data_IF_590151213185
#
_entry.id   IF_590151213185
#
_cell.length_a   1.000
_cell.length_b   1.000
_cell.length_c   1.000
_cell.angle_alpha   90.00
_cell.angle_beta   90.00
_cell.angle_gamma   90.00
#
_symmetry.space_group_name_H-M   'P 1'
#
loop_
_entity.id
_entity.type
_entity.pdbx_description
1 polymer ?
#
# COMPACT_ATOMS: atom_id res chain seq x y z
N UNK A 1 22.06 -0.96 20.38
CA UNK A 1 21.08 -1.00 20.76
C UNK A 1 20.15 -1.67 19.42
N UNK A 2 19.94 -2.52 19.15
CA UNK A 2 19.07 -2.97 18.20
C UNK A 2 17.26 -3.36 18.55
N UNK A 3 16.72 -2.35 18.07
CA UNK A 3 15.18 -2.62 18.55
C UNK A 3 15.22 -3.55 17.51
N UNK A 4 14.38 -4.46 18.26
CA UNK A 4 13.87 -5.43 16.65
C UNK A 4 12.54 -5.41 17.06
N UNK A 5 12.00 -4.35 16.39
CA UNK A 5 9.96 -4.44 15.82
C UNK A 5 9.67 -5.69 15.33
N UNK A 6 8.82 -6.58 15.55
CA UNK A 6 8.25 -7.52 14.78
C UNK A 6 7.52 -6.45 13.52
N UNK A 7 8.43 -6.66 12.48
CA UNK A 7 7.87 -5.90 11.30
C UNK A 7 6.95 -7.24 10.52
N UNK A 8 5.86 -7.04 10.49
CA UNK A 8 5.48 -8.10 9.50
C UNK A 8 5.44 -6.93 7.85
N UNK A 9 4.79 -7.26 6.65
CA UNK A 9 4.55 -6.35 5.77
C UNK A 9 4.03 -4.88 6.38
N UNK A 10 4.54 -3.96 5.70
CA UNK A 10 4.46 -2.75 6.28
C UNK A 10 3.58 -2.33 5.44
N UNK A 11 2.19 -1.89 5.92
CA UNK A 11 1.58 -0.88 4.87
C UNK A 11 1.67 0.31 4.03
N UNK A 12 1.51 0.39 2.74
CA UNK A 12 1.56 1.71 1.86
C UNK A 12 0.92 2.84 2.30
N UNK A 13 1.15 3.83 1.79
CA UNK A 13 0.42 5.22 2.16
C UNK A 13 -1.09 5.04 1.07
N UNK A 14 -1.59 6.09 1.23
CA UNK A 14 -3.55 6.16 0.70
C UNK A 14 -3.14 8.02 0.50
N UNK A 15 -3.95 7.81 -0.71
CA UNK A 15 -4.03 9.24 -0.97
C UNK A 15 -5.82 9.58 -1.71
N UNK A 16 -6.72 10.68 -1.51
CA UNK A 16 -7.89 10.78 -1.70
C UNK A 16 -7.96 12.38 -2.03
N UNK A 17 -8.97 12.46 -2.80
CA UNK A 17 -8.96 14.12 -3.03
C UNK A 17 -10.43 14.25 -3.60
N UNK A 18 -11.06 15.21 -3.24
CA UNK A 18 -12.64 15.62 -3.76
C UNK A 18 -12.54 17.23 -4.21
N UNK A 19 -12.96 17.72 -5.51
CA UNK A 19 -13.13 18.96 -5.63
C UNK A 19 -14.94 19.12 -6.26
N UNK A 20 -15.34 20.14 -5.66
CA UNK A 20 -16.75 20.51 -6.45
C UNK A 20 -17.91 20.34 -5.52
N UNK A 21 -17.46 20.42 -3.85
CA UNK A 21 -18.11 20.16 -2.63
C UNK A 21 -17.51 20.88 -1.34
N UNK A 22 -18.83 21.58 -0.41
CA UNK A 22 -18.79 22.04 0.27
C UNK A 22 -18.39 21.71 1.31
N UNK A 23 -18.82 20.36 1.46
CA UNK A 23 -17.90 19.72 2.86
C UNK A 23 -16.73 18.55 2.32
N UNK A 24 -15.89 18.85 1.32
CA UNK A 24 -14.88 18.63 1.03
C UNK A 24 -13.76 17.97 2.12
N UNK A 25 -14.14 18.78 3.28
CA UNK A 25 -12.92 17.97 4.26
C UNK A 25 -13.40 17.06 5.07
N UNK A 26 -15.01 17.36 4.84
CA UNK A 26 -15.27 15.83 6.15
C UNK A 26 -15.38 14.69 4.69
N UNK A 27 -15.73 15.10 3.27
CA UNK A 27 -15.98 13.83 2.98
C UNK A 27 -14.12 13.05 2.95
N UNK A 28 -13.44 14.26 2.75
CA UNK A 28 -11.64 13.61 2.71
C UNK A 28 -11.41 13.16 3.73
N UNK A 29 -11.96 12.94 4.96
CA UNK A 29 -12.12 12.54 6.16
C UNK A 29 -12.33 11.13 6.09
N UNK A 30 -13.59 10.82 5.70
CA UNK A 30 -14.49 9.67 5.63
C UNK A 30 -13.65 8.98 4.48
N UNK A 31 -12.93 9.34 3.44
CA UNK A 31 -12.37 8.76 2.71
C UNK A 31 -10.93 8.17 3.09
N UNK A 32 -10.14 9.02 3.76
CA UNK A 32 -9.09 8.43 4.76
C UNK A 32 -9.02 7.79 5.45
N UNK A 33 -10.04 8.01 6.49
CA UNK A 33 -10.72 6.80 7.45
C UNK A 33 -10.69 4.93 6.63
N UNK A 34 -11.14 5.51 5.21
CA UNK A 34 -11.55 3.80 4.56
C UNK A 34 -10.00 3.27 4.49
N UNK A 35 -9.30 4.48 4.11
CA UNK A 35 -8.06 4.00 3.44
C UNK A 35 -6.89 3.73 4.49
N UNK A 36 -6.96 3.28 6.03
CA UNK A 36 -6.41 4.01 7.14
C UNK A 36 -5.54 2.17 7.15
N UNK A 37 -6.19 1.23 6.57
CA UNK A 37 -5.44 0.16 6.38
C UNK A 37 -4.01 0.27 5.83
N UNK A 38 -3.90 1.73 4.50
CA UNK A 38 -3.11 1.67 4.03
C UNK A 38 -1.44 2.39 4.94
N UNK A 39 -1.88 3.23 5.80
CA UNK A 39 -0.88 3.48 6.81
C UNK A 39 -1.68 4.49 8.18
N UNK A 40 -1.04 4.00 8.53
CA UNK A 40 -1.40 4.53 10.67
C UNK A 40 -0.20 5.25 11.01
N UNK A 41 0.32 5.70 10.44
CA UNK A 41 1.29 6.51 11.69
C UNK A 41 0.96 7.95 11.40
N UNK A 42 0.62 8.59 10.59
CA UNK A 42 0.20 9.94 10.31
C UNK A 42 -1.09 9.85 9.19
N UNK A 43 -1.60 11.26 9.28
CA UNK A 43 -2.55 11.48 7.86
C UNK A 43 -2.94 13.35 8.15
N UNK A 44 -2.90 13.38 7.16
CA UNK A 44 -3.41 14.81 6.63
C UNK A 44 -3.87 15.62 5.67
N UNK A 45 -4.90 16.46 6.07
CA UNK A 45 -5.90 17.24 4.86
C UNK A 45 -5.25 18.91 4.75
N UNK A 46 -5.38 18.98 3.27
CA UNK A 46 -5.46 20.15 2.90
C UNK A 46 -6.84 20.23 2.46
N UNK A 47 -7.29 21.94 2.56
CA UNK A 47 -8.48 22.65 1.88
C UNK A 47 -8.54 23.74 0.77
N UNK A 48 -8.64 23.41 -0.51
CA UNK A 48 -8.51 25.33 -0.88
C UNK A 48 -9.78 25.98 -0.89
N UNK A 49 -9.70 27.15 -0.57
CA UNK A 49 -10.69 28.13 -0.40
C UNK A 49 -10.49 29.65 -1.00
N UNK A 50 -10.94 29.79 -1.95
CA UNK A 50 -10.59 31.44 -2.71
C UNK A 50 -8.61 31.40 -2.89
N UNK A 51 -8.13 30.40 -3.33
CA UNK A 51 -6.62 30.36 -4.00
C UNK A 51 -5.71 30.02 -2.68
N UNK A 52 -6.29 29.97 -1.21
CA UNK A 52 -5.93 30.13 -0.02
C UNK A 52 -5.92 28.41 0.42
N UNK A 53 -4.20 27.69 0.69
CA UNK A 53 -4.31 26.26 1.51
C UNK A 53 -4.62 26.57 2.93
N UNK A 54 -5.81 25.71 3.50
CA UNK A 54 -6.04 25.77 5.16
C UNK A 54 -5.24 24.41 5.13
N UNK A 55 -4.88 23.83 5.85
CA UNK A 55 -3.99 22.29 6.21
C UNK A 55 -3.82 21.72 7.60
N UNK A 56 -4.90 20.79 8.10
CA UNK A 56 -4.25 19.93 9.04
C UNK A 56 -3.65 18.55 9.25
N UNK A 57 -2.56 18.87 9.89
CA UNK A 57 -1.80 17.47 10.12
C UNK A 57 -0.88 16.88 10.84
N UNK A 58 -0.89 15.19 11.30
CA UNK A 58 -0.54 14.95 12.20
C UNK A 58 -0.23 13.69 12.65
N UNK A 59 0.64 13.09 13.67
CA UNK A 59 1.30 11.59 13.74
C UNK A 59 -0.24 10.84 14.36
N UNK A 60 -0.33 10.04 14.18
CA UNK A 60 -1.64 9.56 14.88
C UNK A 60 -2.64 8.75 13.45
N UNK A 61 -3.40 7.70 13.85
CA UNK A 61 -4.60 7.38 12.95
C UNK A 61 -5.43 8.90 12.97
N UNK A 62 -6.30 8.26 11.62
CA UNK A 62 -7.50 9.70 11.22
C UNK A 62 -7.89 10.18 12.18
N UNK A 63 -8.72 9.36 13.12
CA UNK A 63 -9.44 9.37 13.84
C UNK A 63 -8.93 10.49 15.26
N UNK A 64 -7.54 10.21 15.30
CA UNK A 64 -6.71 10.89 16.65
C UNK A 64 -6.26 12.52 16.16
N UNK A 65 -5.66 12.01 14.71
CA UNK A 65 -5.37 13.76 14.19
C UNK A 65 -6.52 14.50 14.01
N UNK A 66 -7.77 14.39 13.86
CA UNK A 66 -9.00 14.44 13.35
C UNK A 66 -9.81 14.90 14.00
N UNK A 67 -10.73 16.17 14.79
CA UNK A 67 -12.17 15.68 15.27
C UNK A 67 -12.64 16.98 14.43
N UNK A 68 -14.38 17.43 15.42
CA UNK A 68 -15.40 18.12 14.34
C UNK A 68 -14.91 19.45 14.24
N UNK A 69 -14.30 19.49 15.15
CA UNK A 69 -13.52 21.78 15.20
C UNK A 69 -12.27 21.60 14.78
N UNK A 70 -11.24 20.60 14.06
CA UNK A 70 -10.22 20.72 13.12
C UNK A 70 -10.80 20.79 11.73
N UNK A 71 -11.80 19.97 11.63
CA UNK A 71 -12.66 19.76 10.32
C UNK A 71 -13.42 21.07 10.08
N UNK A 72 -14.01 21.41 10.91
CA UNK A 72 -14.90 22.92 10.64
C UNK A 72 -13.62 24.32 10.22
N UNK A 73 -12.35 23.93 11.36
CA UNK A 73 -11.18 24.56 10.57
C UNK A 73 -10.93 24.99 8.85
N UNK A 74 -11.10 23.61 8.69
CA UNK A 74 -10.65 23.34 7.24
C UNK A 74 -11.91 23.15 6.44
N UNK A 75 -12.11 24.64 5.61
CA UNK A 75 -12.87 25.22 4.47
C UNK A 75 -12.65 25.17 3.42
N UNK A 76 -13.17 25.26 2.21
CA UNK A 76 -12.99 25.03 0.83
C UNK A 76 -14.10 24.02 -0.09
N UNK A 77 -13.86 24.24 -1.49
CA UNK A 77 -14.85 23.26 -2.48
C UNK A 77 -13.98 22.33 -2.53
N UNK A 78 -12.39 22.31 -2.46
CA UNK A 78 -11.91 21.31 -3.01
C UNK A 78 -10.74 20.81 -1.97
N UNK A 79 -10.33 19.39 -1.65
CA UNK A 79 -9.68 19.00 -0.37
C UNK A 79 -8.77 17.72 -1.33
N UNK A 80 -7.48 17.53 -0.76
CA UNK A 80 -6.57 16.22 -0.63
C UNK A 80 -6.28 16.00 0.54
N UNK A 81 -5.99 14.32 0.61
CA UNK A 81 -5.68 14.14 1.74
C UNK A 81 -4.92 12.64 1.40
N UNK A 82 -4.06 12.44 3.05
CA UNK A 82 -3.16 11.53 2.70
C UNK A 82 -3.08 10.66 4.47
N UNK A 83 -3.03 9.51 3.92
CA UNK A 83 -2.40 8.36 5.07
C UNK A 83 -0.98 7.82 4.84
N UNK A 84 -0.37 7.70 5.89
CA UNK A 84 1.18 7.70 6.17
C UNK A 84 1.47 6.71 6.37
N UNK A 85 2.45 5.79 6.00
CA UNK A 85 3.21 4.82 6.38
C UNK A 85 4.74 5.58 6.07
N UNK A 86 5.69 5.19 6.83
CA UNK A 86 7.29 5.33 6.83
C UNK A 86 7.38 4.57 5.89
N UNK A 87 8.19 4.77 4.84
CA UNK A 87 8.77 3.62 3.57
C UNK A 87 10.12 4.67 3.60
N UNK A 88 10.23 5.69 3.33
CA UNK A 88 11.52 6.60 2.78
C UNK A 88 11.61 7.84 3.69
N UNK A 89 12.91 7.97 4.36
CA UNK A 89 12.67 9.25 5.04
C UNK A 89 12.68 9.87 6.21
N UNK A 90 12.62 8.88 7.20
CA UNK A 90 12.57 8.43 8.39
C UNK A 90 11.01 8.97 9.06
N UNK A 91 10.85 9.22 9.89
CA UNK A 91 10.12 9.37 10.69
C UNK A 91 9.47 11.17 10.86
N UNK A 92 8.65 11.29 11.49
CA UNK A 92 8.06 13.28 11.78
C UNK A 92 7.49 13.90 11.09
N UNK A 93 6.52 14.85 12.09
CA UNK A 93 5.40 15.95 11.19
C UNK A 93 6.20 16.77 9.72
N UNK A 94 7.52 16.74 9.58
CA UNK A 94 8.14 17.23 8.58
C UNK A 94 7.81 16.48 7.44
N UNK A 95 7.67 15.40 7.62
CA UNK A 95 7.24 14.23 6.07
C UNK A 95 5.83 13.73 5.91
N UNK A 96 5.33 14.36 7.01
CA UNK A 96 3.24 14.40 6.59
C UNK A 96 3.05 14.99 5.74
N UNK A 97 2.06 14.47 4.75
CA UNK A 97 1.46 15.25 3.75
C UNK A 97 0.20 15.24 3.82
N UNK A 98 -0.46 16.81 3.09
CA UNK A 98 0.24 17.12 2.46
C UNK A 98 0.97 17.84 2.59
N UNK A 99 1.99 18.30 1.08
CA UNK A 99 2.80 19.32 1.74
C UNK A 99 2.31 20.58 1.04
N UNK A 100 2.20 21.77 1.41
CA UNK A 100 1.90 22.56 1.09
C UNK A 100 3.53 23.79 0.54
N UNK A 101 3.33 24.36 -0.60
CA UNK A 101 4.24 25.02 -0.85
C UNK A 101 3.49 26.49 -1.30
N UNK A 102 3.83 27.62 -0.82
CA UNK A 102 3.66 28.73 -0.45
C UNK A 102 4.22 29.64 -1.73
N UNK A 103 4.26 30.18 -2.68
CA UNK A 103 5.22 31.63 -3.85
C UNK A 103 3.78 32.63 -3.93
N UNK A 104 4.95 33.70 -4.11
CA UNK A 104 4.06 34.84 -4.46
C UNK A 104 3.23 34.42 -5.52
N UNK A 105 2.98 34.01 -6.70
CA UNK A 105 1.90 33.29 -7.54
C UNK A 105 1.14 32.70 -6.94
N UNK A 106 0.83 32.11 -5.81
CA UNK A 106 -0.03 31.41 -5.42
C UNK A 106 0.65 30.01 -4.38
N UNK A 107 -0.40 29.12 -3.74
CA UNK A 107 0.12 28.05 -2.88
C UNK A 107 -0.46 26.78 -4.05
N UNK A 108 0.08 25.75 -3.36
CA UNK A 108 0.28 24.72 -4.62
C UNK A 108 0.54 23.13 -2.95
N UNK A 109 -0.69 21.85 -3.61
CA UNK A 109 -0.11 21.16 -2.64
C UNK A 109 -0.70 19.97 -3.43
N UNK A 110 0.69 19.07 -2.65
CA UNK A 110 0.65 18.00 -3.02
C UNK A 110 0.51 16.23 -2.20
N UNK A 111 0.21 15.44 -2.66
CA UNK A 111 -0.03 14.46 -1.52
C UNK A 111 0.63 13.07 -2.75
N UNK A 112 1.04 11.65 -2.27
CA UNK A 112 1.60 11.22 -3.01
C UNK A 112 1.70 9.83 -2.58
N UNK A 113 1.65 8.56 -2.83
CA UNK A 113 1.46 7.51 -2.82
C UNK A 113 2.56 6.43 -3.61
N UNK A 114 3.94 5.88 -3.31
CA UNK A 114 4.05 5.42 -3.82
C UNK A 114 5.74 5.72 -3.44
N UNK A 115 7.02 5.62 -4.20
CA UNK A 115 8.62 5.84 -3.99
C UNK A 115 9.20 6.02 -5.33
N UNK A 116 9.55 7.28 -5.63
CA UNK A 116 10.81 7.57 -7.17
C UNK A 116 12.39 7.20 -6.28
N UNK A 117 12.71 6.41 -7.48
CA UNK A 117 13.72 5.67 -7.54
C UNK A 117 15.35 6.81 -8.15
N UNK A 118 14.70 7.72 -8.42
CA UNK A 118 15.65 8.83 -8.96
C UNK A 118 15.50 10.26 -8.06
N UNK A 119 15.01 10.11 -6.75
CA UNK A 119 14.54 11.59 -6.20
C UNK A 119 15.89 11.61 -5.99
N UNK A 120 16.82 11.06 -5.41
CA UNK A 120 17.94 11.62 -4.95
C UNK A 120 18.81 12.47 -5.97
N UNK A 121 18.77 11.71 -6.93
CA UNK A 121 19.65 12.71 -7.94
C UNK A 121 19.31 13.95 -8.51
N UNK A 122 17.79 13.65 -8.25
CA UNK A 122 16.88 15.00 -8.72
C UNK A 122 17.17 15.87 -7.78
N UNK A 123 17.27 15.78 -6.22
CA UNK A 123 17.41 16.30 -5.12
C UNK A 123 18.59 16.90 -4.99
N UNK A 124 19.63 16.27 -5.73
CA UNK A 124 21.04 17.05 -5.76
C UNK A 124 20.76 17.89 -6.64
N UNK A 125 20.53 17.83 -8.15
CA UNK A 125 20.90 18.65 -9.23
C UNK A 125 20.05 19.94 -8.71
N UNK A 126 18.41 20.29 -7.65
CA UNK A 126 18.06 21.21 -7.71
C UNK A 126 18.61 21.80 -6.48
N UNK A 127 19.50 21.09 -5.62
CA UNK A 127 20.13 21.80 -4.64
C UNK A 127 21.39 22.68 -4.52
N UNK A 128 21.58 21.93 -6.04
CA UNK A 128 22.76 22.47 -6.95
C UNK A 128 22.49 23.80 -7.34
N UNK A 129 21.51 24.02 -8.01
CA UNK A 129 20.24 25.16 -8.54
C UNK A 129 20.20 26.07 -7.36
N UNK A 130 19.78 25.85 -5.79
CA UNK A 130 19.64 26.72 -5.12
C UNK A 130 18.55 26.36 -4.44
N UNK A 131 17.85 24.90 -4.56
CA UNK A 131 16.58 24.69 -4.35
C UNK A 131 16.90 24.61 -2.71
N UNK A 132 16.36 24.41 -1.39
CA UNK A 132 16.04 24.31 -0.02
C UNK A 132 14.80 23.36 0.01
N UNK A 133 15.45 21.95 0.93
CA UNK A 133 14.07 21.27 1.11
C UNK A 133 13.67 21.34 2.28
N UNK A 134 12.63 21.20 2.90
CA UNK A 134 11.85 21.43 4.22
C UNK A 134 11.97 19.45 5.08
N UNK A 135 11.80 18.94 3.88
CA UNK A 135 11.68 17.01 4.25
C UNK A 135 12.80 16.24 4.01
N UNK A 136 12.87 15.32 3.86
CA UNK A 136 13.42 13.78 3.50
C UNK A 136 12.94 13.60 2.58
N UNK A 137 11.44 13.56 2.63
CA UNK A 137 10.52 12.92 1.27
C UNK A 137 10.87 13.37 -0.27
N UNK A 138 10.19 12.40 -0.87
CA UNK A 138 10.95 12.51 -2.16
C UNK A 138 9.69 13.04 -3.27
N UNK A 139 8.34 13.20 -2.34
CA UNK A 139 7.07 13.80 -2.74
C UNK A 139 7.71 15.55 -2.87
N UNK A 140 8.38 16.32 -2.24
CA UNK A 140 8.84 17.43 -2.35
C UNK A 140 9.51 18.16 -3.60
N UNK A 141 10.02 16.43 -4.20
CA UNK A 141 11.53 16.92 -5.09
C UNK A 141 9.95 17.10 -6.21
N UNK A 142 8.93 16.96 -6.51
CA UNK A 142 8.01 17.36 -7.51
C UNK A 142 7.71 18.91 -7.38
N UNK A 143 7.38 18.98 -6.54
CA UNK A 143 7.33 20.93 -6.03
C UNK A 143 7.88 21.70 -6.29
N UNK A 144 9.10 21.51 -6.56
CA UNK A 144 10.17 22.48 -6.59
C UNK A 144 10.62 22.00 -8.35
N UNK A 145 10.71 20.84 -8.44
CA UNK A 145 10.41 20.52 -10.73
C UNK A 145 9.05 21.56 -11.11
N UNK A 146 8.06 21.60 -10.75
CA UNK A 146 6.95 22.42 -11.02
C UNK A 146 7.45 23.92 -11.16
N UNK A 147 7.73 24.46 -9.60
CA UNK A 147 8.32 25.60 -10.15
C UNK A 147 9.19 26.18 -10.32
N UNK A 148 9.78 25.62 -10.58
CA UNK A 148 11.02 25.72 -11.97
C UNK A 148 10.80 25.58 -13.60
N UNK A 149 9.59 25.13 -14.05
CA UNK A 149 8.76 25.51 -15.40
C UNK A 149 8.49 26.22 -15.30
N UNK A 150 8.15 26.74 -16.57
CA UNK A 150 7.56 28.44 -17.18
C UNK A 150 5.60 27.13 -18.02
N UNK A 151 5.36 28.44 -18.43
CA UNK A 151 4.03 28.35 -18.70
C UNK A 151 2.80 27.88 -18.26
N UNK A 152 1.59 27.20 -18.66
CA UNK A 152 0.38 26.98 -18.14
C UNK A 152 0.63 26.04 -17.46
N UNK A 153 0.26 25.97 -16.04
CA UNK A 153 -0.05 25.03 -15.09
C UNK A 153 0.07 23.44 -15.18
N UNK A 154 -0.74 22.92 -16.29
CA UNK A 154 -0.89 21.56 -16.86
C UNK A 154 0.32 21.36 -17.22
N UNK A 155 0.97 21.92 -18.13
CA UNK A 155 2.27 21.72 -19.25
C UNK A 155 3.34 21.67 -18.42
N UNK A 156 3.71 22.71 -16.97
CA UNK A 156 4.56 22.69 -16.44
C UNK A 156 4.33 21.28 -15.51
N UNK A 157 3.66 20.87 -15.18
CA UNK A 157 3.24 19.63 -13.93
C UNK A 157 3.39 18.60 -14.90
N UNK A 158 3.18 18.19 -16.73
CA UNK A 158 3.25 17.13 -17.16
C UNK A 158 4.69 16.72 -17.36
N UNK A 159 5.69 18.47 -17.78
CA UNK A 159 7.13 18.27 -17.77
C UNK A 159 7.82 17.68 -16.67
N UNK A 160 7.15 18.10 -15.61
CA UNK A 160 7.90 17.83 -13.82
C UNK A 160 7.60 16.23 -13.62
N UNK A 161 6.45 16.08 -14.04
CA UNK A 161 6.47 14.46 -13.91
C UNK A 161 7.02 13.22 -15.15
N UNK A 162 7.36 14.00 -16.12
CA UNK A 162 8.28 13.23 -17.27
C UNK A 162 9.37 12.92 -16.60
N UNK A 163 10.00 13.71 -15.85
CA UNK A 163 11.51 13.69 -15.23
C UNK A 163 11.58 12.87 -14.35
N UNK A 164 10.12 12.14 -13.42
CA UNK A 164 10.55 11.11 -12.48
C UNK A 164 10.34 9.62 -12.97
N UNK A 165 11.06 9.02 -12.03
CA UNK A 165 10.77 7.57 -12.50
C UNK A 165 10.61 6.69 -11.07
N UNK A 166 9.90 5.68 -10.86
CA UNK A 166 9.57 4.73 -9.92
C UNK A 166 8.20 4.60 -9.94
N UNK A 167 7.23 4.60 -8.93
CA UNK A 167 5.84 4.48 -8.35
C UNK A 167 5.73 6.02 -7.89
N UNK A 168 4.51 6.25 -8.62
CA UNK A 168 3.33 7.30 -7.86
C UNK A 168 1.94 7.27 -8.54
N UNK A 169 0.82 7.85 -7.18
CA UNK A 169 -0.19 8.10 -7.40
C UNK A 169 0.02 9.40 -6.81
N UNK A 170 -0.11 10.73 -7.39
CA UNK A 170 -0.09 12.38 -6.99
C UNK A 170 -1.55 12.73 -7.46
N UNK A 171 -1.78 12.89 -6.09
CA UNK A 171 -2.83 14.18 -6.40
C UNK A 171 -2.22 15.98 -5.79
N UNK A 172 -2.49 16.57 -6.49
CA UNK A 172 -1.69 17.98 -7.26
C UNK A 172 -3.16 19.08 -6.71
N UNK A 173 -3.12 19.95 -6.07
CA UNK A 173 -4.20 20.85 -6.14
C UNK A 173 -3.63 22.36 -5.70
N UNK A 174 -3.46 23.09 -7.09
CA UNK A 174 -3.70 24.30 -7.18
C UNK A 174 -4.54 25.11 -7.89
N UNK A 175 -4.73 26.42 -8.46
CA UNK A 175 -5.26 27.53 -8.72
C UNK A 175 -7.09 26.44 -8.47
N UNK A 176 -7.28 26.31 -7.95
CA UNK A 176 -9.19 25.63 -7.48
C UNK A 176 -9.12 24.61 -8.36
N UNK A 177 -8.06 24.00 -8.83
CA UNK A 177 -7.90 22.79 -9.59
C UNK A 177 -7.44 21.57 -8.85
N UNK A 178 -8.22 20.18 -9.43
CA UNK A 178 -7.07 18.79 -8.31
C UNK A 178 -6.49 18.55 -9.88
N UNK A 179 -5.16 17.84 -9.81
CA UNK A 179 -4.92 17.23 -10.94
C UNK A 179 -4.39 15.78 -10.04
N UNK A 180 -4.89 14.56 -11.10
CA UNK A 180 -4.12 13.06 -10.58
C UNK A 180 -3.17 12.65 -11.33
N UNK A 181 -2.37 12.43 -11.09
CA UNK A 181 -1.31 11.56 -12.04
C UNK A 181 -1.12 9.99 -11.71
N UNK A 182 -0.86 9.11 -12.41
CA UNK A 182 -0.35 8.10 -12.08
C UNK A 182 1.07 7.90 -12.88
N UNK A 183 1.97 6.76 -12.14
CA UNK A 183 3.33 6.85 -12.97
C UNK A 183 3.04 5.98 -14.67
N UNK A 184 4.04 6.35 -15.40
CA UNK A 184 4.06 5.45 -16.70
C UNK A 184 4.06 3.65 -16.62
N UNK A 185 4.17 3.48 -15.56
CA UNK A 185 3.77 1.79 -15.14
C UNK A 185 2.65 1.35 -14.83
N UNK A 186 1.96 1.95 -14.37
CA UNK A 186 0.91 1.88 -13.80
C UNK A 186 0.96 1.36 -12.08
N UNK A 187 2.49 1.60 -11.55
CA UNK A 187 2.53 0.43 -10.18
C UNK A 187 1.55 0.49 -8.79
N UNK A 188 1.30 1.93 -8.95
CA UNK A 188 0.14 2.42 -7.86
C UNK A 188 -0.99 2.67 -8.44
N UNK A 189 -2.15 1.74 -7.94
CA UNK A 189 -3.51 2.52 -8.06
C UNK A 189 -4.14 3.93 -7.55
N UNK A 190 -4.71 3.99 -8.51
CA UNK A 190 -5.62 5.84 -8.37
C UNK A 190 -6.84 5.38 -9.15
N UNK A 191 -8.32 5.72 -8.75
CA UNK A 191 -9.19 5.44 -9.11
C UNK A 191 -10.38 6.90 -9.03
N UNK A 192 -11.25 6.84 -9.91
CA UNK A 192 -11.86 8.28 -10.03
C UNK A 192 -13.13 7.86 -10.04
N UNK A 193 -13.95 8.25 -9.25
CA UNK A 193 -15.41 8.72 -8.45
C UNK A 193 -15.60 9.65 -9.03
N UNK A 194 -17.58 9.65 -8.75
CA UNK A 194 -18.13 11.37 -9.43
C UNK A 194 -19.65 10.80 -8.03
N UNK A 195 -19.32 12.00 -6.90
CA UNK A 195 -20.95 12.09 -6.34
C UNK A 195 -22.21 12.65 -7.37
N UNK A 196 -23.82 12.37 -6.76
CA UNK A 196 -24.32 12.59 -6.92
C UNK A 196 -24.55 14.35 -7.48
N UNK A 197 -23.79 14.74 -6.72
CA UNK A 197 -23.88 16.44 -7.22
C UNK A 197 -22.63 16.66 -8.44
N UNK A 198 -22.05 15.98 -8.91
CA UNK A 198 -20.72 16.00 -9.89
C UNK A 198 -19.93 16.73 -9.16
N UNK A 199 -19.57 16.22 -8.05
CA UNK A 199 -18.26 17.03 -7.55
C UNK A 199 -17.42 14.99 -7.58
N UNK A 200 -16.34 15.74 -8.40
CA UNK A 200 -15.21 14.10 -8.79
C UNK A 200 -14.32 13.83 -7.34
N UNK A 201 -14.15 12.53 -7.80
CA UNK A 201 -13.52 12.08 -6.40
C UNK A 201 -12.35 11.65 -6.68
N UNK A 202 -11.48 11.33 -6.28
CA UNK A 202 -9.53 10.72 -6.51
C UNK A 202 -9.52 9.79 -5.11
N UNK A 203 -9.46 8.68 -5.62
CA UNK A 203 -8.94 7.76 -3.97
C UNK A 203 -7.90 6.61 -4.76
N UNK A 204 -6.73 6.24 -4.06
CA UNK A 204 -5.95 5.28 -4.20
C UNK A 204 -6.99 3.58 -4.27
N UNK A 205 -7.95 3.65 -3.79
CA UNK A 205 -8.86 2.14 -3.97
C UNK A 205 -10.30 2.65 -3.39
N UNK A 206 -10.81 1.73 -4.57
CA UNK A 206 -12.49 2.03 -4.48
C UNK A 206 -12.63 1.85 -3.29
N UNK A 207 -13.05 1.33 -2.59
CA UNK A 207 -13.11 1.31 -1.03
C UNK A 207 -13.37 2.62 -0.23
N UNK A 208 -12.78 3.53 -0.75
CA UNK A 208 -12.83 5.03 -0.34
C UNK A 208 -14.15 5.44 -0.91
N UNK A 209 -14.59 5.22 -2.28
CA UNK A 209 -15.28 6.02 -3.19
C UNK A 209 -16.59 5.48 -2.67
N UNK A 210 -16.74 4.12 -2.28
CA UNK A 210 -18.50 3.55 -2.04
C UNK A 210 -18.71 4.29 -0.58
N UNK A 211 -17.75 4.47 0.21
CA UNK A 211 -17.57 4.99 1.42
C UNK A 211 -18.40 6.33 1.47
N UNK A 212 -17.69 6.76 0.55
CA UNK A 212 -18.37 8.22 0.10
C UNK A 212 -19.68 8.75 -0.33
N UNK A 213 -19.95 7.51 -1.12
CA UNK A 213 -21.36 7.88 -2.07
C UNK A 213 -20.80 7.56 -3.27
N UNK A 214 -19.47 7.49 -4.05
CA UNK A 214 -19.33 7.97 -5.13
C UNK A 214 -19.23 6.74 -6.06
N UNK A 215 -20.26 7.08 -7.34
CA UNK A 215 -20.17 6.30 -8.47
C UNK A 215 -18.33 5.78 -9.05
N UNK A 216 -18.19 4.91 -9.45
CA UNK A 216 -17.21 4.90 -9.95
C UNK A 216 -17.29 5.13 -11.55
N UNK A 217 -15.98 5.59 -11.77
CA UNK A 217 -16.02 6.43 -13.15
C UNK A 217 -15.06 5.43 -14.04
N UNK A 218 -13.88 4.99 -13.53
CA UNK A 218 -12.74 4.47 -14.16
C UNK A 218 -11.10 4.39 -13.33
N UNK A 219 -10.30 4.15 -13.79
CA UNK A 219 -9.25 4.24 -12.99
C UNK A 219 -8.53 5.15 -13.55
N UNK A 220 -7.30 5.79 -13.10
CA UNK A 220 -6.10 6.71 -14.21
C UNK A 220 -5.08 5.96 -14.54
N UNK A 221 -4.87 5.88 -15.80
CA UNK A 221 -4.06 4.87 -16.84
C UNK A 221 -2.89 5.47 -16.35
N UNK A 222 -2.09 4.49 -16.92
CA UNK A 222 -0.40 4.50 -16.29
C UNK A 222 -0.05 5.61 -17.78
N UNK A 223 0.69 6.73 -17.19
CA UNK A 223 1.43 7.81 -17.65
C UNK A 223 0.11 9.17 -18.10
N UNK A 224 -0.56 8.73 -17.25
CA UNK A 224 -1.82 9.77 -17.63
C UNK A 224 -1.84 10.66 -16.71
N UNK A 225 -2.18 12.07 -16.41
CA UNK A 225 -2.47 13.22 -15.71
C UNK A 225 -3.94 13.34 -16.07
N UNK A 226 -4.79 13.47 -15.11
CA UNK A 226 -6.18 13.93 -15.23
C UNK A 226 -6.40 15.35 -14.43
N UNK A 227 -7.28 16.10 -14.61
CA UNK A 227 -7.70 17.43 -14.18
C UNK A 227 -9.10 17.56 -14.35
N UNK A 228 -9.67 17.89 -13.34
CA UNK A 228 -11.51 18.69 -13.02
C UNK A 228 -11.16 20.25 -13.59
N UNK A 229 -11.48 20.32 -14.83
CA UNK A 229 -11.89 21.94 -14.84
C UNK A 229 -13.41 22.36 -15.57
N UNK A 230 -14.35 23.24 -14.65
CA UNK A 230 -15.84 23.27 -14.94
C UNK A 230 -16.77 22.33 -14.81
N UNK A 231 -16.50 21.58 -13.66
CA UNK A 231 -17.07 20.19 -13.73
C UNK A 231 -16.88 18.68 -14.65
N UNK A 232 -15.72 18.78 -15.54
CA UNK A 232 -15.40 18.54 -17.17
C UNK A 232 -14.16 17.75 -16.42
N UNK A 233 -13.92 16.04 -16.33
CA UNK A 233 -12.67 15.25 -16.23
C UNK A 233 -12.61 15.74 -17.89
N UNK A 234 -10.53 16.04 -17.92
CA UNK A 234 -10.04 16.40 -18.89
C UNK A 234 -8.71 15.38 -18.57
N UNK A 235 -8.12 14.66 -19.59
CA UNK A 235 -7.14 13.58 -19.60
C UNK A 235 -5.93 14.17 -20.75
N UNK A 236 -4.66 13.94 -20.15
CA UNK A 236 -3.37 14.03 -20.98
C UNK A 236 -2.57 12.68 -20.82
N UNK A 237 -2.10 12.47 -21.86
CA UNK A 237 -0.75 11.63 -21.38
C UNK A 237 0.09 12.22 -21.61
N UNK A 238 1.39 12.36 -19.92
CA UNK A 238 2.14 13.40 -20.26
C UNK A 238 3.40 12.94 -20.39
N UNK A 239 4.08 11.90 -20.60
CA UNK A 239 5.25 11.10 -20.93
C UNK A 239 5.18 10.57 -22.74
N UNK A 240 6.21 10.58 -23.51
CA UNK A 240 6.25 9.92 -24.63
C UNK A 240 6.87 8.47 -24.44
N UNK A 241 7.14 8.61 -23.18
CA UNK A 241 7.59 7.00 -23.48
C UNK A 241 6.79 5.80 -23.24
N UNK A 242 7.52 4.69 -24.06
CA UNK A 242 5.93 3.66 -24.33
C UNK A 242 5.22 3.14 -22.92
N UNK A 243 4.45 3.54 -22.68
CA UNK A 243 3.43 2.74 -21.74
C UNK A 243 2.90 1.42 -21.16
N UNK A 244 3.02 1.27 -19.91
CA UNK A 244 3.19 0.05 -19.72
C UNK A 244 2.29 -0.24 -18.59
N UNK A 245 1.41 -1.51 -18.40
CA UNK A 245 0.72 -1.73 -17.24
C UNK A 245 1.43 -2.55 -16.58
N UNK A 246 1.74 -1.97 -15.43
CA UNK A 246 2.58 -3.40 -14.43
C UNK A 246 2.36 -3.05 -13.08
N UNK A 247 0.93 -3.13 -12.49
CA UNK A 247 0.23 -2.84 -11.25
C UNK A 247 1.26 -3.64 -10.04
N UNK A 248 1.31 -3.28 -9.36
CA UNK A 248 2.18 -3.79 -8.14
C UNK A 248 1.32 -5.41 -7.73
N UNK A 249 1.88 -6.19 -8.03
CA UNK A 249 1.38 -7.44 -7.40
C UNK A 249 0.79 -7.63 -5.56
N UNK A 250 1.53 -6.79 -5.04
CA UNK A 250 0.73 -6.67 -3.76
C UNK A 250 -0.16 -6.25 -3.11
N UNK A 251 -0.22 -4.99 -4.27
CA UNK A 251 -1.78 -4.71 -3.80
C UNK A 251 -2.81 -5.64 -3.99
N UNK A 252 -2.73 -6.96 -5.03
CA UNK A 252 -3.44 -7.69 -4.95
C UNK A 252 -3.30 -8.55 -3.56
N UNK A 253 -2.17 -9.06 -3.36
CA UNK A 253 -1.77 -9.78 -2.37
C UNK A 253 -2.30 -9.90 -1.23
N UNK A 254 -1.85 -8.20 -0.41
CA UNK A 254 -2.01 -7.97 1.16
C UNK A 254 -2.61 -6.49 1.19
N UNK A 255 -1.90 -5.42 0.34
CA UNK A 255 -2.29 -4.27 0.43
C UNK A 255 -3.62 -3.50 0.70
N UNK A 256 -4.25 -3.69 -0.80
CA UNK A 256 -5.55 -3.07 -1.17
C UNK A 256 -6.70 -3.91 -0.06
N UNK A 257 -7.99 -3.35 0.16
CA UNK A 257 -9.05 -4.22 1.15
C UNK A 257 -9.88 -5.32 0.30
N UNK A 258 -10.36 -6.38 0.53
CA UNK A 258 -11.08 -7.25 -0.47
C UNK A 258 -12.31 -6.52 -0.84
N UNK A 259 -13.00 -5.89 -0.60
CA UNK A 259 -14.00 -5.42 -1.52
C UNK A 259 -13.54 -4.12 -2.45
N UNK A 260 -12.41 -4.02 -2.91
CA UNK A 260 -11.74 -2.69 -3.64
C UNK A 260 -11.74 -3.61 -4.78
N UNK A 261 -11.12 -3.22 -6.16
CA UNK A 261 -11.07 -3.00 -7.46
C UNK A 261 -10.34 -2.96 -8.08
N UNK A 262 -9.03 -3.06 -8.45
CA UNK A 262 -7.77 -2.62 -8.79
C UNK A 262 -7.98 -3.19 -10.77
N UNK A 263 -7.78 -1.97 -11.68
CA UNK A 263 -7.90 -1.88 -12.49
C UNK A 263 -8.56 -3.09 -13.40
N UNK A 264 -10.48 -2.95 -12.60
CA UNK A 264 -11.49 -3.75 -12.83
C UNK A 264 -11.39 -5.14 -12.34
N UNK A 265 -10.25 -5.37 -11.44
CA UNK A 265 -10.36 -6.72 -11.15
C UNK A 265 -10.67 -6.71 -9.30
N UNK A 266 -11.84 -7.89 -9.29
CA UNK A 266 -11.83 -7.20 -7.33
C UNK A 266 -11.11 -8.28 -6.31
N UNK A 267 -10.45 -7.93 -5.70
CA UNK A 267 -9.12 -7.77 -5.10
C UNK A 267 -9.67 -9.42 -4.04
N UNK A 268 -10.79 -9.57 -3.56
CA UNK A 268 -11.47 -10.68 -2.84
C UNK A 268 -11.32 -11.93 -3.86
N UNK A 269 -12.37 -11.86 -5.23
CA UNK A 269 -11.57 -13.07 -5.80
C UNK A 269 -10.73 -13.21 -5.90
N UNK A 270 -9.70 -12.50 -6.76
CA UNK A 270 -8.39 -12.72 -6.58
C UNK A 270 -7.95 -13.72 -5.16
N UNK A 271 -7.62 -13.01 -4.27
CA UNK A 271 -7.09 -13.60 -2.93
C UNK A 271 -8.03 -14.94 -2.90
N UNK A 272 -9.03 -15.26 -3.36
CA UNK A 272 -9.76 -16.53 -3.44
C UNK A 272 -9.61 -17.82 -4.09
N UNK A 273 -9.30 -16.97 -5.87
CA UNK A 273 -8.80 -17.98 -6.62
C UNK A 273 -7.19 -18.20 -6.23
N UNK A 274 -6.47 -17.90 -5.84
CA UNK A 274 -4.77 -17.71 -5.44
C UNK A 274 -4.91 -18.75 -4.60
N UNK A 275 -5.95 -18.62 -3.52
CA UNK A 275 -5.93 -20.27 -2.81
C UNK A 275 -6.25 -21.52 -3.28
N UNK A 276 -7.47 -21.12 -4.06
CA UNK A 276 -7.72 -22.36 -5.21
C UNK A 276 -6.65 -23.18 -5.68
N UNK A 277 -6.04 -21.81 -6.80
CA UNK A 277 -4.61 -22.48 -7.29
C UNK A 277 -3.62 -22.98 -6.29
N UNK A 278 -3.28 -22.68 -5.00
CA UNK A 278 -2.45 -22.88 -4.08
C UNK A 278 -2.41 -24.83 -3.85
N UNK A 279 -3.67 -24.99 -3.50
CA UNK A 279 -4.23 -26.13 -3.50
C UNK A 279 -3.41 -27.05 -4.71
N UNK A 280 -4.41 -26.68 -5.93
CA UNK A 280 -4.07 -27.76 -6.79
C UNK A 280 -2.46 -27.55 -7.08
N UNK A 281 -1.26 -26.75 -6.80
CA UNK A 281 -0.18 -26.85 -6.86
C UNK A 281 0.48 -27.99 -5.94
N UNK A 282 -0.02 -27.66 -4.22
CA UNK A 282 0.41 -27.72 -3.67
C UNK A 282 -0.71 -28.94 -2.46
N UNK A 283 -1.28 -29.69 -2.72
CA UNK A 283 -2.28 -30.45 -1.69
C UNK A 283 -1.87 -31.30 -0.93
N UNK A 284 -2.14 -31.37 0.56
CA UNK A 284 -2.30 -31.86 1.37
C UNK A 284 -3.42 -32.45 1.58
N UNK A 285 -3.29 -33.52 2.77
CA UNK A 285 -4.31 -34.10 3.48
C UNK A 285 -4.58 -33.36 4.70
N UNK A 286 -5.68 -32.87 5.06
CA UNK A 286 -5.37 -32.05 6.61
C UNK A 286 -7.40 -32.19 7.14
N UNK A 287 -7.03 -32.17 8.41
CA UNK A 287 -8.54 -31.62 8.17
C UNK A 287 -9.85 -30.49 8.84
N UNK A 288 -8.54 -29.25 8.93
CA UNK A 288 -8.83 -28.08 9.04
C UNK A 288 -8.46 -26.94 8.17
N UNK A 289 -8.85 -26.13 7.25
CA UNK A 289 -8.27 -25.06 6.42
C UNK A 289 -8.67 -23.92 7.60
N UNK A 290 -7.75 -22.97 7.77
CA UNK A 290 -7.36 -21.45 9.14
C UNK A 290 -6.65 -20.41 7.91
N UNK A 291 -7.00 -19.55 8.10
CA UNK A 291 -6.44 -18.52 7.79
C UNK A 291 -5.80 -17.60 8.88
N UNK A 292 -4.52 -16.84 8.21
CA UNK A 292 -4.27 -15.67 9.67
C UNK A 292 -4.73 -14.64 8.97
N UNK A 293 -5.76 -14.00 10.25
CA UNK A 293 -6.69 -12.50 9.58
C UNK A 293 -5.81 -11.17 9.79
N UNK A 294 -6.49 -10.49 8.87
CA UNK A 294 -7.58 -10.50 7.91
C UNK A 294 -7.06 -10.91 6.64
N UNK A 295 -5.98 -10.70 6.25
CA UNK A 295 -5.28 -10.82 5.03
C UNK A 295 -5.48 -11.75 3.98
N UNK A 296 -5.53 -12.88 5.01
CA UNK A 296 -5.48 -14.31 4.74
C UNK A 296 -6.51 -15.46 4.44
N UNK A 297 -7.88 -14.50 4.38
CA UNK A 297 -8.87 -15.12 5.14
C UNK A 297 -9.69 -15.50 3.37
N UNK A 298 -9.44 -14.61 2.78
CA UNK A 298 -10.05 -15.05 1.26
C UNK A 298 -9.41 -16.05 0.25
N UNK A 299 -7.93 -16.32 0.81
CA UNK A 299 -7.60 -17.41 0.38
C UNK A 299 -7.73 -18.48 0.96
N UNK A 300 -7.59 -18.17 2.50
CA UNK A 300 -8.17 -19.41 2.95
C UNK A 300 -9.46 -20.11 2.67
N UNK A 301 -10.68 -19.52 2.25
CA UNK A 301 -11.85 -20.05 1.94
C UNK A 301 -11.68 -20.20 0.47
N UNK A 302 -10.93 -19.90 -0.44
CA UNK A 302 -10.46 -20.68 -1.90
C UNK A 302 -9.90 -22.02 -1.60
N UNK A 303 -8.84 -22.10 -0.64
CA UNK A 303 -7.92 -23.42 -0.49
C UNK A 303 -9.03 -24.63 -0.02
N UNK A 304 -10.14 -24.46 1.14
CA UNK A 304 -10.98 -24.94 1.45
C UNK A 304 -12.31 -25.69 0.29
N UNK A 305 -12.73 -24.14 -0.23
CA UNK A 305 -13.72 -25.03 -1.77
C UNK A 305 -12.72 -25.78 -2.25
N UNK A 306 -11.75 -25.71 -2.92
CA UNK A 306 -10.87 -26.65 -3.62
C UNK A 306 -10.48 -27.60 -3.38
N UNK A 307 -10.07 -27.77 -1.94
CA UNK A 307 -9.49 -29.05 -1.33
C UNK A 307 -10.72 -29.96 -0.73
N UNK A 308 -11.81 -29.29 -0.50
CA UNK A 308 -13.51 -30.21 0.23
C UNK A 308 -12.81 -30.20 1.98
N UNK A 309 -11.42 -29.45 2.00
CA UNK A 309 -11.11 -29.63 3.61
C UNK A 309 -11.86 -28.41 4.36
N UNK A 310 -12.98 -28.21 5.76
CA UNK A 310 -13.68 -27.30 5.97
C UNK A 310 -12.96 -26.40 6.48
N UNK A 311 -12.97 -25.27 6.34
CA UNK A 311 -12.40 -23.55 6.62
C UNK A 311 -13.34 -23.23 8.07
N UNK A 312 -12.52 -23.16 9.21
CA UNK A 312 -13.00 -22.92 10.38
C UNK A 312 -11.62 -21.45 11.04
N UNK A 313 -12.56 -20.77 12.05
CA UNK A 313 -11.69 -19.58 12.62
C UNK A 313 -10.73 -20.26 13.50
N UNK A 314 -9.79 -20.94 13.29
CA UNK A 314 -8.54 -21.36 14.20
C UNK A 314 -7.84 -20.04 14.77
N UNK A 315 -7.31 -18.94 14.18
CA UNK A 315 -6.69 -17.92 14.72
C UNK A 315 -7.94 -16.60 14.81
N UNK A 316 -8.08 -15.78 15.82
CA UNK A 316 -8.64 -14.60 16.10
C UNK A 316 -7.44 -13.48 16.22
N UNK A 317 -8.29 -12.22 15.92
CA UNK A 317 -7.35 -10.72 16.01
C UNK A 317 -7.92 -9.95 16.85
N UNK A 318 -7.60 -9.75 17.79
CA UNK A 318 -7.87 -8.90 19.11
C UNK A 318 -7.85 -7.18 18.35
N UNK A 319 -8.79 -7.17 17.79
CA UNK A 319 -9.25 -5.28 17.39
C UNK A 319 -8.80 -4.40 17.85
N UNK A 320 -9.01 -4.78 19.37
CA UNK A 320 -8.82 -3.44 20.45
C UNK A 320 -6.93 -3.44 21.04
N UNK A 321 -6.64 -4.21 20.54
CA UNK A 321 -5.18 -4.03 20.70
C UNK A 321 -4.32 -3.11 19.71
N UNK A 322 -4.27 -1.80 20.10
CA UNK A 322 -3.37 -1.05 19.30
C UNK A 322 -2.10 -1.26 19.39
N UNK A 323 -1.17 -0.79 18.52
CA UNK A 323 0.18 -0.26 18.22
C UNK A 323 0.42 -1.04 19.74
N UNK A 324 1.26 -1.54 19.83
CA UNK A 324 1.89 -2.09 20.88
C UNK A 324 2.82 -0.86 21.44
N UNK A 325 2.85 -0.78 22.62
CA UNK A 325 4.26 0.45 23.10
C UNK A 325 5.70 -0.61 23.34
N UNK A 326 6.77 0.27 22.78
CA UNK A 326 7.81 -0.55 23.28
C UNK A 326 7.84 -1.42 24.73
N UNK A 327 7.62 -2.79 23.80
CA UNK A 327 7.70 -3.33 25.75
C UNK A 327 9.59 -3.72 25.92
N UNK A 328 9.73 -3.77 27.11
CA UNK A 328 11.50 -3.36 27.40
C UNK A 328 11.59 -4.94 27.84
N UNK A 329 11.20 -6.23 27.81
CA UNK A 329 11.65 -7.30 27.85
C UNK A 329 10.98 -8.69 26.91
N UNK A 330 11.99 -9.46 26.44
CA UNK A 330 11.36 -10.57 25.79
C UNK A 330 10.18 -11.18 26.20
N UNK A 331 9.70 -11.17 27.39
CA UNK A 331 8.54 -11.80 27.80
C UNK A 331 7.41 -11.09 27.47
N UNK A 332 7.61 -9.71 27.82
CA UNK A 332 6.55 -8.76 27.42
C UNK A 332 6.00 -8.64 26.04
N UNK A 333 6.87 -8.69 24.81
CA UNK A 333 7.04 -8.73 23.86
C UNK A 333 6.19 -10.20 23.34
N UNK A 334 6.85 -10.88 23.95
CA UNK A 334 5.84 -12.48 23.56
C UNK A 334 4.12 -12.30 24.20
N UNK A 335 4.27 -12.03 25.08
CA UNK A 335 2.25 -11.58 25.32
C UNK A 335 1.93 -10.45 25.16
N UNK A 336 2.70 -9.46 24.73
CA UNK A 336 2.09 -8.35 23.46
C UNK A 336 1.50 -8.96 22.11
N UNK A 337 2.11 -10.27 21.73
CA UNK A 337 1.60 -10.91 20.39
C UNK A 337 0.90 -12.02 20.60
N UNK A 338 0.67 -12.44 21.72
CA UNK A 338 -0.44 -13.40 22.42
C UNK A 338 -1.94 -12.62 22.43
N UNK A 339 -1.71 -11.03 23.16
CA UNK A 339 -2.71 -10.34 23.35
C UNK A 339 -2.92 -9.68 21.41
N UNK A 340 -2.87 -9.78 20.70
CA UNK A 340 -2.99 -9.37 19.32
C UNK A 340 -3.20 -10.65 17.63
N UNK A 341 -2.95 -11.59 18.53
CA UNK A 341 -3.59 -13.14 17.68
C UNK A 341 -3.59 -14.10 18.64
N UNK A 342 -4.54 -14.48 18.39
CA UNK A 342 -5.10 -15.92 20.11
C UNK A 342 -5.58 -17.08 18.78
N UNK A 343 -5.20 -18.38 18.86
CA UNK A 343 -5.35 -19.18 18.52
C UNK A 343 -6.99 -20.03 19.28
N UNK A 344 -7.71 -20.46 18.28
CA UNK A 344 -8.79 -21.06 18.87
C UNK A 344 -8.67 -22.75 19.11
N UNK A 345 -8.30 -23.49 19.83
CA UNK A 345 -8.19 -23.87 20.86
C UNK A 345 -9.10 -25.34 20.64
N UNK A 346 -10.27 -25.36 20.54
CA UNK A 346 -11.58 -26.35 20.27
C UNK A 346 -11.54 -26.58 18.86
N UNK A 347 -10.90 -25.44 18.24
CA UNK A 347 -10.57 -25.44 16.30
C UNK A 347 -9.63 -26.38 16.22
N UNK A 348 -8.70 -26.12 16.55
CA UNK A 348 -7.06 -26.81 16.29
C UNK A 348 -6.47 -27.83 16.83
N UNK A 349 -7.10 -28.80 18.13
CA UNK A 349 -6.48 -29.49 18.95
C UNK A 349 -6.65 -30.69 18.40
N UNK A 350 -5.69 -31.79 18.89
CA UNK A 350 -6.21 -33.03 18.00
C UNK A 350 -6.20 -33.08 16.70
N UNK A 351 -5.75 -31.61 15.58
CA UNK A 351 -6.27 -32.06 14.33
C UNK A 351 -4.98 -31.58 12.98
N UNK A 352 -4.87 -31.82 12.30
CA UNK A 352 -4.09 -31.51 11.19
C UNK A 352 -4.37 -30.65 10.50
N UNK A 353 -3.69 -29.42 10.67
CA UNK A 353 -3.92 -28.21 10.06
C UNK A 353 -3.40 -27.75 8.84
N UNK A 354 -4.09 -26.74 8.56
CA UNK A 354 -3.20 -25.86 6.82
C UNK A 354 -3.73 -24.83 7.17
N UNK A 355 -2.48 -24.09 7.50
CA UNK A 355 -2.67 -22.48 7.74
C UNK A 355 -2.47 -22.08 6.56
N UNK A 356 -2.89 -21.01 6.32
CA UNK A 356 -3.07 -20.14 4.87
C UNK A 356 -2.79 -18.85 5.62
N UNK A 357 -1.28 -18.15 4.71
CA UNK A 357 -0.85 -16.82 4.64
C UNK A 357 -0.48 -16.13 3.84
N UNK A 358 -0.56 -14.57 3.58
CA UNK A 358 -0.49 -13.97 2.45
C UNK A 358 0.79 -14.41 2.16
N UNK A 359 2.27 -13.78 2.60
CA UNK A 359 3.63 -13.92 2.24
C UNK A 359 4.17 -14.24 3.64
N UNK A 360 5.66 -14.45 3.51
CA UNK A 360 6.53 -14.56 4.49
C UNK A 360 8.10 -13.56 4.22
N UNK A 361 8.20 -12.71 4.75
CA UNK A 361 9.09 -11.74 4.82
C UNK A 361 10.18 -12.25 5.90
N UNK A 362 10.38 -12.09 6.99
CA UNK A 362 11.32 -12.61 8.03
C UNK A 362 11.22 -14.07 8.55
N UNK A 363 9.83 -14.61 8.47
CA UNK A 363 10.07 -15.45 8.81
C UNK A 363 9.01 -15.79 10.78
N UNK A 364 9.91 -14.51 11.12
CA UNK A 364 9.36 -14.55 12.49
C UNK A 364 7.94 -14.87 13.14
N UNK A 365 7.22 -14.42 12.76
CA UNK A 365 5.41 -14.15 12.55
C UNK A 365 5.15 -15.64 12.21
N UNK A 366 5.55 -16.41 11.31
CA UNK A 366 5.13 -17.42 10.89
C UNK A 366 5.12 -18.84 11.97
N UNK A 367 6.80 -18.65 12.38
CA UNK A 367 7.48 -19.28 13.39
C UNK A 367 6.70 -19.69 14.82
N UNK A 368 6.20 -18.04 15.25
CA UNK A 368 5.55 -17.90 16.11
C UNK A 368 3.69 -18.36 16.57
N UNK A 369 3.33 -18.35 14.82
CA UNK A 369 1.66 -18.86 14.76
C UNK A 369 1.92 -20.21 14.82
N UNK A 370 2.81 -20.60 14.44
CA UNK A 370 3.14 -22.51 14.24
C UNK A 370 3.04 -23.01 15.86
N UNK A 371 4.16 -22.40 16.44
CA UNK A 371 4.27 -22.40 17.67
C UNK A 371 3.18 -22.31 18.15
N UNK A 372 2.28 -21.62 18.73
CA UNK A 372 1.23 -21.61 18.73
C UNK A 372 0.11 -22.68 18.61
N UNK A 373 -0.22 -22.37 17.41
CA UNK A 373 -1.14 -23.65 16.83
C UNK A 373 -0.90 -25.32 17.68
N UNK A 374 1.05 -25.97 17.50
CA UNK A 374 1.12 -27.01 18.31
C UNK A 374 0.86 -26.62 19.72
N UNK A 375 0.88 -25.64 20.51
CA UNK A 375 1.01 -25.15 21.47
C UNK A 375 -0.82 -25.15 22.23
N UNK A 376 -0.97 -25.31 20.86
CA UNK A 376 -2.96 -25.45 21.28
C UNK A 376 -3.66 -26.82 20.93
N UNK A 377 -2.68 -27.85 20.38
CA UNK A 377 -2.72 -29.11 20.08
C UNK A 377 -3.22 -29.20 19.21
N UNK A 378 -2.46 -28.83 18.35
CA UNK A 378 -2.54 -29.16 16.68
C UNK A 378 -1.41 -30.23 16.62
N UNK A 379 -1.77 -31.32 15.96
CA UNK A 379 -1.20 -32.58 15.46
C UNK A 379 -0.11 -32.07 14.31
N UNK A 380 -0.35 -31.79 13.79
CA UNK A 380 0.72 -31.05 12.33
C UNK A 380 -0.02 -29.30 12.15
N UNK A 381 0.99 -28.66 11.55
CA UNK A 381 0.67 -27.32 11.39
C UNK A 381 1.33 -27.41 9.86
N UNK A 382 0.42 -27.42 8.80
CA UNK A 382 0.91 -27.37 7.28
C UNK A 382 0.93 -25.70 6.56
N UNK A 383 1.71 -25.25 6.28
CA UNK A 383 1.73 -23.58 5.62
C UNK A 383 1.86 -23.44 4.38
N UNK A 384 0.95 -22.45 3.87
CA UNK A 384 0.72 -22.51 2.67
C UNK A 384 0.76 -21.21 2.49
N UNK A 385 1.63 -20.44 1.68
CA UNK A 385 1.70 -18.67 1.62
C UNK A 385 1.23 -18.54 -0.23
N UNK A 386 0.18 -17.36 0.26
CA UNK A 386 -0.54 -17.40 -1.48
C UNK A 386 0.09 -15.89 -2.19
N UNK A 387 1.75 -15.91 -1.68
CA UNK A 387 2.32 -15.54 -2.69
C UNK A 387 3.29 -16.37 -2.89
N UNK A 388 4.34 -15.82 -3.94
CA UNK A 388 5.72 -16.31 -4.39
C UNK A 388 6.58 -15.87 -3.32
N UNK A 389 7.95 -16.61 -3.08
CA UNK A 389 8.29 -16.23 -2.28
C UNK A 389 9.39 -15.03 -2.55
N UNK A 390 9.40 -13.70 -1.42
CA UNK A 390 10.02 -12.77 -1.27
C UNK A 390 11.51 -12.79 -1.06
N UNK A 391 12.17 -13.04 -2.61
CA UNK A 391 13.46 -12.70 -2.49
C UNK A 391 14.75 -11.86 -2.50
N UNK A 392 13.61 -10.27 -3.46
CA UNK A 392 14.52 -9.09 -4.06
C UNK A 392 13.64 -7.99 -3.30
N UNK A 393 15.05 -7.08 -2.23
CA UNK A 393 13.69 -5.53 -2.18
C UNK A 393 12.84 -4.74 -3.30
N UNK A 394 12.19 -4.01 -2.83
CA UNK A 394 11.13 -3.34 -2.99
C UNK A 394 11.70 -1.73 -3.36
N UNK A 395 12.03 -1.07 -4.51
CA UNK A 395 12.38 0.23 -4.18
C UNK A 395 10.88 1.42 -4.81
N UNK A 396 9.61 0.43 -4.93
CA UNK A 396 8.25 1.26 -5.38
C UNK A 396 7.63 1.97 -4.43
N UNK A 397 7.93 1.62 -3.47
CA UNK A 397 6.88 1.94 -1.63
C UNK A 397 6.81 0.87 -0.81
N UNK A 398 7.09 -0.45 -0.94
CA UNK A 398 6.99 -1.54 -0.17
C UNK A 398 8.50 -1.61 1.06
N UNK A 399 8.51 -1.62 2.12
CA UNK A 399 8.76 -1.49 3.29
C UNK A 399 9.58 -3.21 3.30
N UNK A 400 10.33 -3.38 1.81
CA UNK A 400 11.28 -4.59 2.06
C UNK A 400 12.38 -4.37 1.26
N UNK A 401 13.35 -3.14 2.06
CA UNK A 401 14.30 -2.36 1.51
C UNK A 401 15.94 -3.01 1.36
N UNK A 402 15.65 -3.97 2.25
CA UNK A 402 17.35 -4.78 2.50
C UNK A 402 17.05 -6.32 2.06
N UNK A 403 18.19 -6.65 1.73
CA UNK A 403 18.30 -8.11 1.02
C UNK A 403 18.39 -9.04 2.46
N UNK A 404 18.94 -8.76 3.12
CA UNK A 404 19.27 -9.05 4.69
C UNK A 404 18.03 -9.61 5.58
N UNK A 405 16.91 -8.59 5.28
CA UNK A 405 15.75 -8.84 6.23
C UNK A 405 14.84 -10.32 5.21
N UNK A 406 15.06 -9.98 4.04
CA UNK A 406 14.66 -11.43 3.62
C UNK A 406 14.93 -12.65 3.79
N UNK A 407 13.86 -13.71 4.38
CA UNK A 407 14.76 -14.70 4.46
C UNK A 407 14.72 -16.03 3.47
N UNK A 408 13.34 -15.54 2.59
CA UNK A 408 13.74 -16.58 1.26
C UNK A 408 14.92 -16.40 0.40
N UNK A 409 15.76 -14.98 0.93
CA UNK A 409 17.45 -15.42 0.08
C UNK A 409 18.19 -15.68 0.46
N UNK A 410 17.93 -16.13 1.98
CA UNK A 410 19.04 -16.96 2.97
C UNK A 410 18.70 -18.40 2.90
N UNK A 411 17.00 -18.99 2.86
CA UNK A 411 16.96 -20.28 3.18
C UNK A 411 15.96 -20.13 2.02
N UNK A 412 16.47 -21.53 1.10
CA UNK A 412 15.37 -22.80 0.65
C UNK A 412 14.47 -23.14 1.52
N UNK A 413 13.29 -23.40 0.77
CA UNK A 413 11.95 -23.63 1.16
C UNK A 413 12.12 -24.60 2.19
N UNK A 414 12.80 -25.62 2.55
CA UNK A 414 12.72 -26.45 2.97
C UNK A 414 13.22 -26.18 4.55
N UNK A 415 14.43 -25.40 4.64
CA UNK A 415 15.36 -24.89 5.14
C UNK A 415 14.40 -23.61 6.38
N UNK A 416 13.87 -23.22 5.19
CA UNK A 416 12.49 -22.11 6.13
C UNK A 416 11.98 -22.99 6.86
N UNK A 417 10.98 -24.14 5.74
CA UNK A 417 10.00 -24.96 6.58
C UNK A 417 10.72 -25.30 8.66
N UNK A 418 11.71 -25.93 8.55
CA UNK A 418 12.41 -26.58 9.23
C UNK A 418 12.39 -25.17 10.30
N UNK A 419 12.70 -24.24 10.11
CA UNK A 419 13.05 -22.37 10.79
C UNK A 419 12.12 -22.28 11.44
N UNK A 420 10.86 -22.20 10.54
CA UNK A 420 9.15 -21.88 11.26
C UNK A 420 8.71 -22.83 11.92
N UNK A 421 9.31 -24.28 12.07
CA UNK A 421 8.97 -25.39 12.93
C UNK A 421 7.42 -26.05 12.04
N UNK A 422 7.14 -25.65 10.95
CA UNK A 422 5.66 -26.39 10.36
C UNK A 422 6.33 -27.90 10.02
N UNK A 423 5.02 -28.35 9.78
CA UNK A 423 5.58 -29.64 9.17
C UNK A 423 5.50 -29.98 7.35
N UNK A 424 4.92 -28.94 7.07
CA UNK A 424 5.08 -28.77 5.02
C UNK A 424 5.45 -27.10 4.87
N UNK A 425 5.62 -26.64 3.65
CA UNK A 425 5.45 -25.34 3.58
C UNK A 425 5.54 -25.41 2.51
N UNK A 426 4.60 -24.61 1.62
CA UNK A 426 4.93 -24.54 -0.16
C UNK A 426 4.23 -22.90 -0.63
N UNK A 427 4.85 -22.46 -1.21
CA UNK A 427 4.28 -21.02 -1.82
C UNK A 427 3.82 -20.88 -3.24
N UNK A 428 2.65 -20.51 -3.31
CA UNK A 428 2.31 -20.53 -4.98
C UNK A 428 3.31 -20.13 -5.48
N UNK A 429 3.10 -20.41 -6.82
CA UNK A 429 3.94 -20.35 -8.27
C UNK A 429 3.31 -18.91 -8.30
N UNK A 430 4.48 -18.15 -9.59
CA UNK A 430 4.77 -17.01 -9.96
C UNK A 430 3.45 -17.20 -11.18
N UNK A 431 3.01 -17.76 -11.90
CA UNK A 431 2.55 -18.37 -12.92
C UNK A 431 1.27 -18.66 -12.50
N UNK A 432 0.95 -19.29 -11.14
CA UNK A 432 -0.28 -19.39 -10.51
C UNK A 432 -0.94 -18.16 -9.67
N UNK A 433 -0.22 -17.22 -9.30
CA UNK A 433 -0.55 -15.83 -9.16
C UNK A 433 -1.03 -15.42 -10.40
N UNK A 434 -0.73 -15.25 -11.21
CA UNK A 434 -0.41 -14.33 -12.72
C UNK A 434 -2.08 -14.72 -13.10
N UNK A 435 -2.35 -16.52 -12.88
CA UNK A 435 -3.53 -16.69 -13.21
C UNK A 435 -4.47 -16.28 -12.50
N UNK A 436 -4.68 -16.70 -11.04
CA UNK A 436 -5.47 -16.24 -9.83
C UNK A 436 -5.72 -14.56 -10.09
N UNK A 437 -4.73 -13.32 -10.68
CA UNK A 437 -5.30 -12.44 -11.00
C UNK A 437 -5.87 -12.12 -12.28
N UNK A 438 -5.71 -12.72 -13.39
CA UNK A 438 -5.77 -12.63 -15.08
C UNK A 438 -6.71 -13.55 -14.82
N UNK A 439 -7.93 -14.01 -13.97
CA UNK A 439 -8.98 -15.20 -14.17
C UNK A 439 -9.70 -14.58 -15.66
N UNK A 440 -10.25 -13.24 -15.74
CA UNK A 440 -11.03 -13.01 -16.87
C UNK A 440 -9.91 -12.83 -18.07
N UNK A 441 -10.35 -13.40 -19.45
CA UNK A 441 -9.15 -13.38 -20.49
C UNK A 441 -9.28 -11.73 -21.09
N UNK A 442 -10.04 -10.44 -20.58
CA UNK A 442 -10.66 -9.29 -21.18
C UNK A 442 -9.22 -8.69 -20.47
N UNK A 443 -8.31 -9.03 -19.17
CA UNK A 443 -7.91 -8.33 -18.12
C UNK A 443 -6.07 -9.07 -18.54
N UNK A 444 -5.47 -8.41 -19.53
CA UNK A 444 -4.35 -8.41 -19.92
C UNK A 444 -3.05 -7.37 -19.40
N UNK A 445 -3.04 -6.91 -18.31
CA UNK A 445 -2.44 -5.56 -17.64
C UNK A 445 -0.87 -6.61 -16.98
N UNK A 446 0.12 -5.55 -17.31
CA UNK A 446 1.23 -6.57 -16.51
C UNK A 446 1.21 -6.78 -15.10
N UNK A 447 2.05 -7.08 -14.13
CA UNK A 447 2.38 -7.04 -12.88
C UNK A 447 3.66 -6.47 -12.57
N UNK A 448 3.94 -6.04 -11.82
CA UNK A 448 5.25 -5.55 -10.51
C UNK A 448 5.38 -6.83 -9.95
N UNK A 449 6.00 -7.48 -10.34
CA UNK A 449 6.66 -9.13 -10.04
C UNK A 449 8.19 -8.89 -9.27
N UNK A 450 9.03 -7.74 -9.27
CA UNK A 450 10.04 -7.91 -9.24
C UNK A 450 10.70 -8.34 -7.80
N UNK A 451 9.66 -7.53 -6.66
CA UNK A 451 10.24 -8.55 -5.36
C UNK A 451 10.16 -10.33 -5.35
N UNK A 452 9.69 -10.91 -6.11
CA UNK A 452 10.12 -12.20 -6.36
C UNK A 452 10.58 -12.89 -7.38
N UNK A 453 11.12 -12.09 -8.43
CA UNK A 453 11.98 -12.46 -9.47
C UNK A 453 13.30 -11.63 -9.81
N UNK A 454 13.21 -10.07 -9.32
CA UNK A 454 14.54 -9.76 -9.36
C UNK A 454 14.20 -8.60 -10.49
N UNK A 455 13.19 -8.79 -11.60
CA UNK A 455 12.83 -8.27 -12.36
C UNK A 455 12.54 -6.87 -12.33
N UNK A 456 13.10 -6.07 -12.14
CA UNK A 456 12.28 -4.29 -11.66
C UNK A 456 11.87 -3.61 -13.05
N UNK A 457 11.25 -3.03 -13.11
CA UNK A 457 10.32 -2.21 -13.99
C UNK A 457 11.45 -0.58 -14.33
N UNK A 458 12.17 -0.23 -13.70
CA UNK A 458 12.90 1.09 -13.60
C UNK A 458 14.22 0.41 -13.65
N UNK A 459 14.94 1.87 -14.30
CA UNK A 459 16.71 1.55 -13.61
C UNK A 459 16.57 2.05 -11.97
N UNK A 460 17.48 1.15 -11.64
CA UNK A 460 17.29 1.37 -10.18
C UNK A 460 18.22 2.70 -8.89
N UNK A 461 18.66 3.21 -10.77
CA UNK A 461 19.87 4.27 -10.36
C UNK A 461 20.88 3.68 -8.98
N UNK A 462 20.58 4.75 -8.06
CA UNK A 462 21.56 4.65 -6.77
C UNK A 462 21.33 4.00 -6.10
N UNK A 463 19.58 3.76 -5.93
CA UNK A 463 19.02 3.07 -4.93
C UNK A 463 19.65 1.58 -4.90
N UNK A 464 20.38 0.92 -5.11
CA UNK A 464 20.75 -0.39 -4.96
C UNK A 464 21.97 -0.02 -4.71
N UNK A 465 22.55 1.14 -4.76
CA UNK A 465 24.05 1.18 -3.95
C UNK A 465 23.93 1.38 -2.31
N UNK A 466 22.99 2.24 -2.02
CA UNK A 466 22.33 2.51 -0.51
C UNK A 466 21.53 1.64 0.01
N UNK A 467 21.27 0.50 -0.67
CA UNK A 467 20.84 -0.90 0.26
C UNK A 467 21.67 -1.30 0.73
N UNK A 468 23.45 -1.31 -0.33
CA UNK A 468 24.21 -2.40 0.35
C UNK A 468 25.07 -1.57 1.04
N UNK A 469 25.17 -0.03 1.18
CA UNK A 469 25.88 1.23 2.02
C UNK A 469 26.14 1.27 3.52
N UNK A 470 24.75 0.62 3.64
CA UNK A 470 24.35 0.66 5.18
C UNK A 470 25.15 -0.68 6.03
N UNK A 471 25.93 -1.05 5.35
CA UNK A 471 27.41 -1.91 6.04
C UNK A 471 28.52 -0.76 6.42
N UNK A 472 28.67 0.43 6.75
CA UNK A 472 30.06 0.34 7.47
C UNK A 472 29.68 1.13 8.33
#
# INVERSE_FOLDING_TARGET
KMTYEVKSLNEECGVFGIIGHQDASQICYYGLHSLQHRGQEAAGICCENNGKMIFHKGEGLVTEVFNQDKLKELQGNSAIGHVRYSTAGGGGIANVQPFVFRTMQGSMSICHNGNLVNANILKQELEEQGSIFSSTSDTEVLGHLIKRQSGHMIDRICTSLDKLDGAFAFLIMVDNRIYAARDKYGLRPLSIGILPNGAYVFASETCALDVVGAKFVRDVEPGEIVRVKDGKLLSKIYTKDPLQDKICAMEYIYFSRPDSNLDGINVHTTRKLAGKQLYYENPIDADVVIGVPDSSISAAIGYSEASGIPYEMGLVKNKYVGRTFIQPTQEMREQGVRMKLSEVSAIVSGKKVVMIDDSIVRGTTSKRIVRHLKDAGATEVHVRIASPAIKFPCFYGVDTSTIEELISNKMNVEELCKYIEADSLAFISEEGLKKSIHFSKEHTCGLCMSCFNGNYVTNLYDSFDKANKFEK
#
